data_IF_690424137846
#
_entry.id   IF_690424137846
#
_cell.length_a   1.000
_cell.length_b   1.000
_cell.length_c   1.000
_cell.angle_alpha   90.00
_cell.angle_beta   90.00
_cell.angle_gamma   90.00
#
_symmetry.space_group_name_H-M   'P 1'
#
loop_
_entity.id
_entity.type
_entity.pdbx_description
1 polymer ?
#
# COMPACT_ATOMS: atom_id res chain seq x y z
N UNK A 1 -8.64 18.46 -37.89
CA UNK A 1 -8.10 19.13 -37.49
C UNK A 1 -9.11 19.63 -35.56
N UNK A 2 -10.45 19.32 -35.40
CA UNK A 2 -11.05 19.39 -33.90
C UNK A 2 -10.53 18.19 -32.82
N UNK A 3 -10.00 17.56 -33.50
CA UNK A 3 -9.10 16.25 -32.80
C UNK A 3 -7.62 16.88 -32.33
N UNK A 4 -7.17 17.54 -33.00
CA UNK A 4 -5.66 18.14 -33.23
C UNK A 4 -5.82 19.15 -32.09
N UNK A 5 -6.76 20.22 -32.27
CA UNK A 5 -7.40 21.03 -30.80
C UNK A 5 -7.63 20.68 -30.01
N UNK A 6 -8.60 19.57 -29.69
CA UNK A 6 -8.27 18.93 -28.00
C UNK A 6 -7.38 17.93 -27.56
N UNK A 7 -6.35 17.33 -28.43
CA UNK A 7 -4.94 16.66 -28.06
C UNK A 7 -4.11 17.88 -27.55
N UNK A 8 -3.94 19.52 -28.50
CA UNK A 8 -3.08 20.22 -27.72
C UNK A 8 -3.35 21.04 -26.67
N UNK A 9 -5.37 21.51 -26.53
CA UNK A 9 -5.32 22.02 -25.44
C UNK A 9 -5.27 20.77 -23.89
N UNK A 10 -5.46 19.54 -24.41
CA UNK A 10 -5.36 17.94 -23.11
C UNK A 10 -3.87 18.47 -22.65
N UNK A 11 -2.78 18.46 -23.72
CA UNK A 11 -1.24 18.75 -23.24
C UNK A 11 -0.89 20.41 -22.31
N UNK A 12 -1.32 21.29 -22.80
CA UNK A 12 -1.45 22.01 -22.49
C UNK A 12 -1.78 22.56 -21.12
N UNK A 13 -3.30 21.64 -20.50
CA UNK A 13 -3.68 21.78 -19.59
C UNK A 13 -3.06 20.59 -18.58
N UNK A 14 -2.17 19.38 -19.20
CA UNK A 14 -1.31 19.00 -18.84
C UNK A 14 -0.24 19.66 -17.67
N UNK A 15 0.68 20.35 -18.85
CA UNK A 15 1.85 21.00 -18.46
C UNK A 15 1.56 22.01 -17.48
N UNK A 16 0.18 22.70 -17.50
CA UNK A 16 -0.05 23.57 -16.23
C UNK A 16 -0.32 23.03 -14.90
N UNK A 17 -0.61 21.56 -15.22
CA UNK A 17 -0.51 20.80 -13.94
C UNK A 17 0.52 19.96 -13.60
N UNK A 18 1.66 20.03 -13.83
CA UNK A 18 2.62 19.38 -13.94
C UNK A 18 3.23 19.48 -12.52
N UNK A 19 3.36 18.66 -12.23
CA UNK A 19 3.83 18.76 -10.64
C UNK A 19 5.22 18.87 -10.45
N UNK A 20 5.56 18.82 -11.26
CA UNK A 20 7.50 19.33 -10.97
C UNK A 20 7.50 20.50 -11.48
N UNK A 21 6.59 21.26 -12.70
CA UNK A 21 7.03 22.73 -12.98
C UNK A 21 5.92 23.46 -11.44
N UNK A 22 5.23 23.07 -11.17
CA UNK A 22 4.44 23.68 -9.53
C UNK A 22 5.23 23.69 -8.72
N UNK A 23 5.96 22.48 -8.16
CA UNK A 23 6.26 22.40 -7.63
C UNK A 23 7.83 23.30 -7.32
N UNK A 24 8.39 23.66 -8.23
CA UNK A 24 9.35 24.54 -8.63
C UNK A 24 9.25 25.95 -8.67
N UNK A 25 7.77 25.89 -9.10
CA UNK A 25 7.40 27.49 -9.14
C UNK A 25 6.43 27.83 -7.57
N UNK A 26 6.13 27.14 -7.42
CA UNK A 26 5.69 27.49 -5.73
C UNK A 26 6.41 27.65 -4.58
N UNK A 27 8.23 26.45 -5.00
CA UNK A 27 8.77 26.66 -4.08
C UNK A 27 8.11 25.26 -2.92
N UNK A 28 7.81 24.40 -3.52
CA UNK A 28 7.20 23.22 -2.78
C UNK A 28 8.54 21.93 -2.75
N UNK A 29 9.33 22.14 -3.12
CA UNK A 29 10.21 20.83 -3.46
C UNK A 29 11.41 20.58 -4.35
N UNK A 30 12.68 20.01 -3.74
CA UNK A 30 13.28 19.66 -5.39
C UNK A 30 13.73 18.17 -5.35
N UNK A 31 14.27 17.97 -5.77
CA UNK A 31 15.35 16.64 -6.31
C UNK A 31 17.14 17.28 -6.21
N UNK A 32 17.85 16.26 -5.84
CA UNK A 32 19.87 16.46 -6.22
C UNK A 32 20.36 15.21 -6.39
N UNK A 33 21.32 15.37 -6.47
CA UNK A 33 22.01 13.95 -6.77
C UNK A 33 22.91 13.53 -5.57
N UNK A 34 22.79 14.20 -4.50
CA UNK A 34 23.23 13.34 -3.44
C UNK A 34 22.03 12.34 -2.52
N UNK A 35 21.03 12.65 -3.01
CA UNK A 35 19.83 11.96 -2.29
C UNK A 35 18.51 11.29 -3.47
N UNK A 36 19.14 10.84 -4.53
CA UNK A 36 18.28 10.07 -6.03
C UNK A 36 17.17 9.95 -5.52
N UNK A 37 16.24 10.51 -6.38
CA UNK A 37 14.75 9.38 -5.55
C UNK A 37 13.84 10.10 -4.73
N UNK A 38 15.14 10.50 -3.77
CA UNK A 38 14.36 11.55 -2.56
C UNK A 38 14.18 12.77 -2.61
N UNK A 39 12.79 13.16 -1.77
CA UNK A 39 12.89 14.73 -1.86
C UNK A 39 12.79 14.99 -0.93
N UNK A 40 13.69 16.99 -1.21
CA UNK A 40 13.57 17.79 -0.48
C UNK A 40 11.96 18.84 -0.31
N UNK A 41 11.65 18.58 0.79
CA UNK A 41 10.63 19.38 1.24
C UNK A 41 11.17 20.66 1.26
N UNK A 42 10.41 21.70 0.84
CA UNK A 42 10.55 23.02 1.75
C UNK A 42 9.57 23.49 2.38
N UNK A 43 9.48 24.39 3.11
CA UNK A 43 8.43 24.91 4.39
C UNK A 43 7.32 24.67 3.93
N UNK A 44 6.87 25.18 2.41
CA UNK A 44 5.34 25.77 1.48
C UNK A 44 5.61 23.93 1.52
N UNK A 45 6.30 23.24 0.95
CA UNK A 45 5.63 21.54 0.24
C UNK A 45 5.80 20.95 1.67
N UNK A 46 6.33 21.40 2.42
CA UNK A 46 6.21 20.25 3.94
C UNK A 46 4.75 20.81 4.47
N UNK A 47 4.31 22.21 4.41
CA UNK A 47 3.10 22.20 4.93
C UNK A 47 1.93 21.64 4.34
N UNK A 48 2.07 21.70 3.21
CA UNK A 48 1.09 20.79 2.24
C UNK A 48 1.07 19.31 2.69
N UNK A 49 2.51 18.65 2.71
CA UNK A 49 1.98 17.20 3.14
C UNK A 49 1.56 17.64 4.47
N UNK A 50 1.70 18.26 5.48
CA UNK A 50 1.45 17.72 6.75
C UNK A 50 0.01 18.19 6.68
N UNK A 51 -0.28 19.12 5.51
CA UNK A 51 -2.18 18.77 5.61
C UNK A 51 -2.69 18.27 5.28
N UNK A 52 -1.97 16.99 4.02
CA UNK A 52 -2.75 15.79 3.51
C UNK A 52 -2.47 14.57 4.50
N UNK A 53 -1.08 14.51 5.12
CA UNK A 53 -0.98 13.72 6.54
C UNK A 53 -1.61 13.63 7.53
N UNK A 54 -2.86 14.99 7.47
CA UNK A 54 -3.48 15.16 9.31
C UNK A 54 -4.98 14.79 8.84
N UNK A 55 -5.49 15.33 7.27
CA UNK A 55 -6.50 15.20 6.37
C UNK A 55 -7.10 13.45 6.31
N UNK A 56 -6.26 12.84 6.26
CA UNK A 56 -5.79 10.70 6.07
C UNK A 56 -5.92 10.49 7.69
N UNK A 57 -4.86 11.14 8.25
CA UNK A 57 -5.07 10.85 9.85
C UNK A 57 -6.39 10.74 10.55
N UNK A 58 -7.10 12.06 10.66
CA UNK A 58 -8.72 12.05 10.65
C UNK A 58 -9.86 11.23 9.83
N UNK A 59 -9.55 10.59 8.91
CA UNK A 59 -10.12 9.95 8.43
C UNK A 59 -9.97 8.10 8.93
N UNK A 60 -8.93 8.34 8.86
CA UNK A 60 -8.84 6.81 9.82
C UNK A 60 -9.15 6.65 11.31
N UNK A 61 -8.58 7.53 12.15
CA UNK A 61 -9.28 7.72 13.31
C UNK A 61 -10.77 7.94 13.01
N UNK A 62 -11.21 8.20 12.20
CA UNK A 62 -13.01 8.14 12.20
C UNK A 62 -13.71 6.92 11.87
N UNK A 63 -12.47 6.08 10.99
CA UNK A 63 -12.46 4.47 10.87
C UNK A 63 -11.99 3.72 11.77
N UNK A 64 -11.67 4.08 12.39
CA UNK A 64 -11.61 3.70 13.31
C UNK A 64 -9.94 2.60 13.61
N UNK A 65 -9.26 3.06 13.01
CA UNK A 65 -7.68 2.50 12.72
C UNK A 65 -7.13 3.14 14.17
N UNK A 66 -6.23 2.16 14.58
CA UNK A 66 -4.95 2.96 15.53
C UNK A 66 -3.49 2.71 14.78
N UNK A 67 -3.34 4.24 15.21
CA UNK A 67 -1.88 4.21 14.60
C UNK A 67 -1.07 3.84 15.54
N UNK A 68 -0.01 2.81 14.47
CA UNK A 68 1.19 2.38 14.88
C UNK A 68 2.63 3.21 14.25
N UNK A 69 4.09 2.88 14.75
CA UNK A 69 4.82 3.03 14.67
C UNK A 69 6.14 1.92 14.70
N UNK A 70 6.69 1.32 13.72
CA UNK A 70 7.87 0.61 13.81
C UNK A 70 8.81 0.92 12.87
N UNK A 71 10.35 0.34 13.20
CA UNK A 71 11.26 0.71 12.81
C UNK A 71 11.81 0.86 10.87
N UNK A 72 12.32 1.75 10.70
CA UNK A 72 13.17 1.55 9.62
C UNK A 72 14.03 0.76 9.37
N UNK A 73 15.09 0.56 10.29
CA UNK A 73 16.07 -0.53 9.95
C UNK A 73 15.81 -0.90 10.70
N UNK A 74 15.61 -2.54 9.71
CA UNK A 74 15.17 -3.97 10.70
C UNK A 74 16.36 -4.68 10.03
N UNK A 75 16.55 -6.16 10.67
CA UNK A 75 17.58 -7.29 10.54
C UNK A 75 16.83 -7.55 9.32
N UNK A 76 18.17 -8.79 8.48
CA UNK A 76 17.87 -9.11 7.64
C UNK A 76 16.77 -10.52 8.01
N UNK A 77 17.14 -10.91 9.15
CA UNK A 77 16.29 -12.18 9.39
C UNK A 77 14.70 -11.85 9.47
N UNK A 78 14.00 -11.15 10.03
CA UNK A 78 12.89 -10.78 9.65
C UNK A 78 12.44 -10.66 8.53
N UNK A 79 13.03 -9.70 7.14
CA UNK A 79 12.56 -9.98 5.85
C UNK A 79 13.05 -11.54 5.42
N UNK A 80 14.04 -12.53 5.43
CA UNK A 80 14.03 -13.70 5.56
C UNK A 80 12.65 -14.74 6.02
N UNK A 81 12.18 -14.66 6.96
CA UNK A 81 10.85 -14.77 7.65
C UNK A 81 9.50 -14.63 7.23
N UNK A 82 8.93 -13.85 6.08
CA UNK A 82 8.91 -13.08 5.85
C UNK A 82 8.53 -13.29 4.27
N UNK A 83 9.50 -13.84 3.79
CA UNK A 83 10.06 -14.14 1.76
C UNK A 83 9.91 -12.84 1.51
N UNK A 84 10.32 -11.89 2.37
CA UNK A 84 10.26 -10.66 1.12
C UNK A 84 12.37 -10.36 1.02
N UNK A 85 12.75 -11.18 1.53
CA UNK A 85 14.53 -10.89 1.06
C UNK A 85 14.38 -12.24 -0.01
N UNK A 86 14.09 -13.10 -0.42
CA UNK A 86 13.72 -14.02 -1.45
C UNK A 86 12.60 -13.21 -2.77
N UNK A 87 12.12 -12.54 -2.06
CA UNK A 87 11.49 -12.16 -3.58
C UNK A 87 11.49 -10.69 -4.09
N UNK A 88 12.19 -9.95 -2.97
CA UNK A 88 12.44 -8.20 -3.21
C UNK A 88 13.88 -7.63 -2.95
N UNK A 89 14.60 -8.71 -2.13
CA UNK A 89 16.24 -8.06 -2.27
C UNK A 89 16.06 -7.10 -3.23
N UNK A 90 16.26 -7.40 -4.78
CA UNK A 90 16.83 -6.50 -5.35
C UNK A 90 16.25 -4.93 -5.31
N UNK A 91 15.21 -4.86 -5.02
CA UNK A 91 14.78 -3.47 -4.19
C UNK A 91 14.81 -2.96 -3.30
N UNK A 92 15.57 -3.31 -2.76
CA UNK A 92 15.99 -2.94 -0.94
C UNK A 92 17.18 -2.28 -0.93
N UNK A 93 17.14 -1.50 -0.03
CA UNK A 93 18.52 -0.79 0.37
C UNK A 93 19.09 -1.92 1.55
N UNK A 94 20.19 -1.99 1.73
CA UNK A 94 21.19 -2.72 3.11
C UNK A 94 22.07 -1.73 3.09
N UNK A 95 22.33 -2.18 4.47
CA UNK A 95 23.57 -1.79 5.43
C UNK A 95 24.24 -2.97 6.17
N UNK A 96 25.49 -3.29 6.12
CA UNK A 96 26.10 -4.19 6.94
C UNK A 96 27.10 -3.34 8.01
N UNK A 97 27.00 -3.69 9.22
CA UNK A 97 27.55 -3.43 10.37
C UNK A 97 29.01 -4.07 10.92
N UNK A 98 29.60 -3.34 11.60
CA UNK A 98 31.02 -4.00 12.15
C UNK A 98 30.97 -5.37 12.65
N UNK A 99 29.51 -5.48 13.23
CA UNK A 99 29.64 -7.20 13.85
C UNK A 99 28.92 -8.33 12.68
N UNK A 100 28.99 -7.85 11.23
CA UNK A 100 28.70 -8.77 10.01
C UNK A 100 27.30 -8.68 10.01
N UNK A 101 26.52 -7.43 11.16
CA UNK A 101 24.98 -8.23 11.12
C UNK A 101 24.71 -7.06 9.62
N UNK A 102 23.66 -7.81 8.92
CA UNK A 102 22.81 -7.31 7.58
C UNK A 102 21.32 -6.51 8.13
N UNK A 103 21.62 -5.37 7.74
CA UNK A 103 20.20 -4.81 8.28
C UNK A 103 19.52 -4.36 6.71
N UNK A 104 17.92 -3.81 6.54
CA UNK A 104 17.63 -2.87 5.71
C UNK A 104 16.76 -2.08 5.67
N UNK A 105 16.25 -1.05 5.38
CA UNK A 105 15.95 0.04 5.69
C UNK A 105 14.38 -0.87 5.02
N UNK A 106 13.13 -0.37 5.67
CA UNK A 106 12.25 -0.95 5.07
C UNK A 106 11.28 -0.91 3.64
N UNK A 107 11.37 -1.79 3.33
CA UNK A 107 10.29 -1.26 1.72
C UNK A 107 9.08 -1.48 2.01
N UNK A 108 8.53 -2.05 2.72
CA UNK A 108 6.94 -2.10 3.27
C UNK A 108 6.40 -1.95 5.18
N UNK A 109 5.72 -2.50 5.29
CA UNK A 109 5.32 -2.18 6.71
C UNK A 109 4.77 -3.61 7.20
N UNK A 110 4.49 -4.22 6.54
CA UNK A 110 3.61 -5.50 6.86
C UNK A 110 4.23 -6.61 7.76
N UNK A 111 5.85 -7.14 7.80
CA UNK A 111 6.31 -7.57 8.59
C UNK A 111 6.39 -7.37 9.34
N UNK A 112 6.51 -5.97 10.24
CA UNK A 112 6.73 -4.84 11.38
C UNK A 112 5.00 -4.81 12.37
N UNK A 113 4.18 -4.38 11.61
CA UNK A 113 2.70 -4.75 12.02
C UNK A 113 2.28 -6.27 12.74
N UNK A 114 2.98 -6.99 11.97
CA UNK A 114 2.99 -8.43 12.38
C UNK A 114 3.43 -8.31 13.52
N UNK A 115 4.78 -7.67 14.22
CA UNK A 115 5.35 -8.29 15.11
C UNK A 115 4.55 -7.35 16.10
N UNK A 116 4.15 -6.35 15.59
CA UNK A 116 3.43 -5.87 16.81
C UNK A 116 1.88 -6.26 17.06
N UNK A 117 1.71 -7.23 16.48
CA UNK A 117 0.02 -8.04 16.41
C UNK A 117 0.70 -9.33 17.32
N UNK A 118 1.85 -9.68 17.20
CA UNK A 118 2.31 -10.73 18.02
C UNK A 118 2.64 -10.60 19.82
N UNK A 119 2.12 -9.24 20.18
CA UNK A 119 3.07 -8.83 21.37
C UNK A 119 1.22 -9.14 22.26
N UNK A 120 1.54 -10.09 22.83
CA UNK A 120 0.18 -10.05 24.05
C UNK A 120 -0.31 -11.39 22.88
N UNK A 121 -1.73 -11.52 23.82
CA UNK A 121 -2.67 -12.76 23.32
C UNK A 121 -3.49 -12.01 22.33
N UNK A 122 -3.81 -12.05 21.42
CA UNK A 122 -4.89 -11.42 20.58
C UNK A 122 -5.98 -12.51 20.61
N UNK A 123 -7.42 -11.98 20.83
CA UNK A 123 -8.67 -12.62 21.27
C UNK A 123 -9.60 -12.46 19.75
N UNK A 124 -10.24 -13.41 19.79
CA UNK A 124 -11.40 -13.11 18.28
C UNK A 124 -12.44 -11.78 18.60
N UNK A 125 -12.45 -11.16 20.06
CA UNK A 125 -12.79 -10.49 20.00
C UNK A 125 -12.33 -9.03 20.11
N UNK A 126 -11.28 -9.02 20.14
CA UNK A 126 -10.12 -7.56 19.29
C UNK A 126 -9.89 -7.76 17.60
N UNK A 127 -10.58 -8.86 17.14
CA UNK A 127 -10.93 -8.36 15.79
C UNK A 127 -12.23 -7.98 14.83
N UNK A 128 -12.18 -7.28 13.89
CA UNK A 128 -11.25 -6.97 13.43
C UNK A 128 -10.09 -5.87 13.97
N UNK A 129 -8.74 -5.99 13.77
CA UNK A 129 -7.88 -5.04 14.41
C UNK A 129 -7.37 -4.43 13.37
N UNK A 130 -6.94 -3.00 12.87
CA UNK A 130 -6.97 -2.21 12.00
C UNK A 130 -5.78 -1.14 12.64
N UNK A 131 -4.73 -1.70 12.10
CA UNK A 131 -3.74 -1.00 12.37
C UNK A 131 -2.97 0.37 11.37
N UNK A 132 -2.43 1.48 11.17
CA UNK A 132 -2.32 2.17 10.46
C UNK A 132 -1.17 2.94 10.90
N UNK A 133 -0.23 3.08 10.01
CA UNK A 133 1.13 4.18 9.67
C UNK A 133 1.50 4.51 8.22
N UNK A 134 1.77 6.17 8.86
CA UNK A 134 2.33 6.65 8.01
C UNK A 134 3.77 6.09 7.80
N UNK A 135 4.07 5.47 7.20
CA UNK A 135 5.73 4.27 7.28
C UNK A 135 6.48 5.01 6.03
N UNK A 136 7.54 5.60 6.85
CA UNK A 136 8.69 5.69 5.77
C UNK A 136 9.41 4.46 4.86
N UNK A 137 9.21 4.22 3.86
CA UNK A 137 9.40 3.14 3.07
C UNK A 137 10.16 3.62 2.45
N UNK A 138 11.40 2.82 1.98
CA UNK A 138 12.50 2.70 1.15
C UNK A 138 12.67 1.74 -0.47
N UNK A 139 12.84 2.05 -1.55
CA UNK A 139 12.47 1.23 -2.65
C UNK A 139 13.83 1.49 -3.59
N UNK A 140 14.60 0.60 -4.06
CA UNK A 140 15.72 0.55 -4.63
C UNK A 140 14.86 0.51 -6.32
N UNK A 141 14.42 1.81 -6.45
CA UNK A 141 13.99 2.35 -8.05
C UNK A 141 15.35 2.04 -8.78
N UNK A 142 15.10 1.33 -9.99
CA UNK A 142 15.92 1.65 -11.15
C UNK A 142 15.36 3.25 -11.45
N UNK A 143 16.96 3.91 -11.81
CA UNK A 143 17.10 5.25 -11.89
C UNK A 143 16.07 5.81 -13.23
N UNK A 144 16.41 4.77 -14.24
CA UNK A 144 15.25 5.47 -15.41
C UNK A 144 13.65 5.14 -15.22
N UNK A 145 13.45 4.34 -14.31
CA UNK A 145 11.99 4.37 -13.81
C UNK A 145 11.31 5.50 -12.95
N UNK A 146 12.72 6.55 -12.44
CA UNK A 146 12.01 7.58 -11.51
C UNK A 146 11.37 8.70 -12.43
N UNK A 147 10.31 9.18 -11.69
CA UNK A 147 9.37 10.25 -11.72
C UNK A 147 8.55 11.17 -11.25
N UNK A 148 9.63 12.53 -10.54
CA UNK A 148 8.97 13.17 -10.08
C UNK A 148 9.00 12.53 -8.71
N UNK A 149 7.17 13.16 -8.07
CA UNK A 149 7.13 12.54 -7.20
C UNK A 149 5.85 11.11 -7.35
N UNK A 150 5.74 10.89 -8.52
CA UNK A 150 5.08 9.66 -8.70
C UNK A 150 5.31 8.23 -8.96
N UNK A 151 6.92 8.16 -8.80
CA UNK A 151 7.98 7.61 -8.45
C UNK A 151 8.95 7.68 -8.08
N UNK A 152 9.90 7.30 -6.60
CA UNK A 152 10.38 7.55 -5.89
C UNK A 152 11.43 6.32 -5.13
N UNK A 153 12.19 6.73 -4.71
CA UNK A 153 12.59 5.89 -3.65
C UNK A 153 12.79 5.94 -2.04
N UNK A 154 12.40 7.14 -2.03
CA UNK A 154 12.00 7.11 -0.16
C UNK A 154 10.43 7.87 -0.52
N UNK A 155 9.52 7.63 0.67
CA UNK A 155 8.09 7.68 0.56
C UNK A 155 7.44 7.57 1.91
N UNK A 156 6.62 8.01 1.92
CA UNK A 156 5.81 7.95 3.04
C UNK A 156 4.19 7.39 2.78
N UNK A 157 3.94 6.14 2.81
CA UNK A 157 2.45 5.67 2.19
C UNK A 157 1.59 5.47 3.58
N UNK A 158 0.42 6.04 3.60
CA UNK A 158 -0.72 5.98 4.71
C UNK A 158 -1.22 4.27 4.71
N UNK A 159 -0.41 3.17 4.92
CA UNK A 159 -0.39 2.14 4.78
C UNK A 159 -1.54 1.53 5.97
N UNK A 160 -2.03 0.25 6.15
CA UNK A 160 -2.58 -0.56 7.02
C UNK A 160 -2.89 -1.74 7.06
N UNK A 161 -2.82 -2.68 7.25
CA UNK A 161 -2.93 -3.95 8.11
C UNK A 161 -4.23 -3.99 8.70
N UNK A 162 -5.33 -4.64 8.76
CA UNK A 162 -6.24 -5.32 8.99
C UNK A 162 -6.14 -6.91 9.31
N UNK A 163 -6.36 -7.10 10.52
CA UNK A 163 -6.13 -8.73 11.02
C UNK A 163 -7.33 -8.84 11.54
N UNK A 164 -8.25 -9.79 11.01
CA UNK A 164 -9.26 -9.95 10.85
C UNK A 164 -9.75 -12.04 10.63
N UNK A 165 -10.57 -12.57 11.18
CA UNK A 165 -10.82 -13.47 10.53
C UNK A 165 -11.63 -13.66 9.41
N UNK A 166 -11.46 -15.27 8.54
CA UNK A 166 -12.40 -15.21 7.22
C UNK A 166 -14.07 -14.60 7.33
N UNK A 167 -14.77 -14.96 8.14
CA UNK A 167 -15.79 -14.07 7.37
C UNK A 167 -15.98 -12.80 7.81
N UNK A 168 -15.16 -11.94 8.37
CA UNK A 168 -15.14 -10.58 8.32
C UNK A 168 -13.63 -9.89 7.13
N UNK A 169 -13.33 -10.90 6.27
CA UNK A 169 -13.20 -9.99 4.79
C UNK A 169 -13.94 -9.14 4.11
N UNK A 170 -14.83 -9.86 3.78
CA UNK A 170 -15.72 -9.12 2.96
C UNK A 170 -16.36 -7.67 3.99
N UNK A 171 -16.87 -7.45 5.01
CA UNK A 171 -17.15 -6.43 5.64
C UNK A 171 -15.91 -5.25 5.66
N UNK A 172 -14.82 -5.49 5.87
CA UNK A 172 -13.53 -5.05 5.94
C UNK A 172 -13.01 -4.20 4.38
N UNK A 173 -13.35 -4.90 3.75
CA UNK A 173 -13.03 -4.72 2.32
C UNK A 173 -14.34 -3.43 2.08
N UNK A 174 -15.76 -3.46 1.96
CA UNK A 174 -16.73 -2.63 1.97
C UNK A 174 -16.05 -1.48 2.57
N UNK A 175 -15.86 -1.53 3.65
CA UNK A 175 -15.87 -0.66 4.39
C UNK A 175 -14.38 0.45 4.24
N UNK A 176 -13.26 -0.56 3.74
CA UNK A 176 -12.59 0.13 3.09
C UNK A 176 -12.74 1.05 1.64
N UNK A 177 -13.23 0.19 0.63
CA UNK A 177 -13.87 0.60 -0.96
C UNK A 177 -14.38 1.95 -0.10
N UNK A 178 -15.63 2.06 0.82
CA UNK A 178 -16.35 3.55 0.84
C UNK A 178 -15.26 3.94 1.56
N UNK A 179 -14.54 4.21 2.09
CA UNK A 179 -13.50 5.26 2.95
C UNK A 179 -12.11 5.99 1.78
N UNK A 180 -11.96 4.39 0.92
CA UNK A 180 -10.94 5.04 -0.34
C UNK A 180 -11.83 6.46 -0.92
N UNK A 181 -13.01 5.90 -1.84
CA UNK A 181 -13.71 6.39 -2.30
C UNK A 181 -14.19 8.09 -1.79
N UNK A 182 -14.62 7.59 -0.79
CA UNK A 182 -14.68 9.20 -0.06
C UNK A 182 -13.59 10.04 -0.53
N UNK A 183 -12.03 9.28 -0.19
CA UNK A 183 -11.09 10.48 -0.17
C UNK A 183 -10.63 10.89 -1.44
N UNK A 184 -10.87 9.99 -2.37
CA UNK A 184 -10.65 10.43 -3.76
C UNK A 184 -11.60 11.15 -4.00
N UNK A 185 -13.11 11.45 -3.83
CA UNK A 185 -13.95 12.50 -4.35
C UNK A 185 -13.83 13.22 -3.56
N UNK A 186 -12.89 13.51 -2.46
CA UNK A 186 -12.89 15.10 -1.37
C UNK A 186 -11.51 15.41 -2.12
N UNK A 187 -10.70 15.02 -3.11
CA UNK A 187 -9.84 14.99 -3.86
C UNK A 187 -9.94 15.69 -5.51
N UNK A 188 -11.44 15.23 -5.45
CA UNK A 188 -11.82 15.50 -6.80
C UNK A 188 -11.98 14.91 -7.84
N UNK A 189 -11.30 13.48 -7.13
CA UNK A 189 -11.37 12.10 -8.37
C UNK A 189 -13.05 11.44 -8.23
N UNK A 190 -13.87 11.61 -9.27
CA UNK A 190 -14.94 10.75 -9.11
C UNK A 190 -15.35 9.66 -10.07
N UNK A 191 -14.31 9.48 -10.88
CA UNK A 191 -13.98 8.22 -11.97
C UNK A 191 -12.55 7.67 -11.29
N UNK A 192 -12.79 6.13 -10.94
CA UNK A 192 -11.98 5.44 -10.48
C UNK A 192 -11.79 4.18 -10.75
N UNK A 193 -11.07 3.56 -11.54
CA UNK A 193 -11.35 2.01 -12.37
C UNK A 193 -10.91 1.10 -11.47
N UNK A 194 -11.04 0.19 -10.89
CA UNK A 194 -11.16 -1.17 -10.03
C UNK A 194 -10.91 -1.92 -11.43
N UNK A 195 -9.11 -2.35 -10.51
CA UNK A 195 -8.39 -3.74 -11.31
C UNK A 195 -8.78 -4.67 -10.38
N UNK A 196 -8.95 -6.15 -10.30
CA UNK A 196 -8.86 -7.47 -9.94
C UNK A 196 -7.70 -8.28 -10.89
N UNK A 197 -6.13 -8.02 -9.82
CA UNK A 197 -5.09 -8.75 -9.73
C UNK A 197 -5.41 -10.59 -9.09
N UNK A 198 -4.77 -11.02 -9.64
CA UNK A 198 -4.92 -12.73 -9.21
C UNK A 198 -3.59 -13.06 -9.54
N UNK A 199 -3.94 -14.30 -9.24
CA UNK A 199 -2.29 -15.11 -8.54
C UNK A 199 -0.73 -14.85 -9.67
N UNK A 200 -0.49 -14.64 -9.35
CA UNK A 200 1.36 -14.34 -10.37
C UNK A 200 1.92 -16.14 -10.42
N UNK A 201 2.32 -16.65 -11.40
CA UNK A 201 3.38 -17.31 -11.41
C UNK A 201 4.41 -17.42 -10.56
N UNK A 202 5.05 -16.83 -10.34
CA UNK A 202 5.83 -16.72 -8.86
C UNK A 202 5.25 -16.53 -7.74
N UNK A 203 4.33 -17.33 -6.80
CA UNK A 203 3.94 -16.88 -5.41
C UNK A 203 4.34 -17.70 -4.13
N UNK A 204 3.90 -17.01 -3.11
CA UNK A 204 4.01 -17.92 -1.97
C UNK A 204 2.48 -18.63 -1.70
N UNK A 205 2.72 -19.71 -0.65
CA UNK A 205 1.27 -20.35 -0.48
C UNK A 205 1.01 -21.40 -1.44
N UNK A 206 -0.03 -22.48 -0.85
CA UNK A 206 -0.24 -23.59 -1.83
C UNK A 206 -1.84 -23.25 -2.57
N UNK A 207 -2.16 -23.35 -3.75
CA UNK A 207 -3.09 -23.51 -4.46
C UNK A 207 -4.37 -23.45 -3.56
N UNK A 208 -5.12 -24.28 -3.08
CA UNK A 208 -6.07 -24.07 -1.88
C UNK A 208 -5.87 -22.77 -1.14
N UNK A 209 -4.72 -22.09 -1.22
CA UNK A 209 -5.00 -21.18 -0.09
C UNK A 209 -5.14 -19.59 -1.17
N UNK A 210 -4.71 -19.87 -2.12
CA UNK A 210 -4.69 -19.01 -3.27
C UNK A 210 -6.66 -18.85 -3.60
N UNK A 211 -7.03 -19.94 -3.85
CA UNK A 211 -8.30 -20.47 -4.15
C UNK A 211 -9.59 -19.56 -3.12
N UNK A 212 -9.51 -19.66 -2.21
CA UNK A 212 -9.93 -19.14 -0.44
C UNK A 212 -10.03 -17.75 -1.21
N UNK A 213 -8.44 -17.27 -1.06
CA UNK A 213 -8.33 -15.65 -1.15
C UNK A 213 -9.30 -14.80 -2.30
N UNK A 214 -8.67 -15.86 -3.27
CA UNK A 214 -9.37 -14.79 -4.71
C UNK A 214 -11.01 -15.36 -4.75
N UNK A 215 -11.26 -15.99 -4.07
CA UNK A 215 -12.41 -15.72 -3.77
C UNK A 215 -13.52 -15.33 -3.02
N UNK A 216 -12.97 -15.16 -1.67
CA UNK A 216 -12.89 -13.90 -0.67
C UNK A 216 -13.08 -13.07 -1.06
N UNK A 217 -12.17 -12.31 -2.20
CA UNK A 217 -11.48 -10.75 -2.24
C UNK A 217 -12.98 -10.80 -3.67
N UNK A 218 -13.21 -11.85 -4.37
CA UNK A 218 -14.54 -11.85 -5.41
C UNK A 218 -15.08 -11.45 -4.92
N UNK A 219 -15.88 -12.36 -3.95
CA UNK A 219 -17.58 -12.06 -3.25
C UNK A 219 -17.30 -10.22 -2.44
N UNK A 220 -16.01 -9.99 -1.91
CA UNK A 220 -16.36 -9.02 -1.42
C UNK A 220 -16.04 -7.48 -2.74
N UNK A 221 -15.72 -7.77 -3.24
CA UNK A 221 -15.65 -6.63 -4.72
C UNK A 221 -17.24 -6.78 -5.02
N UNK A 222 -17.93 -7.78 -5.61
CA UNK A 222 -19.20 -8.12 -5.96
C UNK A 222 -20.04 -7.41 -4.83
N UNK A 223 -20.09 -7.94 -3.93
CA UNK A 223 -20.65 -7.09 -2.52
C UNK A 223 -20.71 -5.75 -2.23
N UNK A 224 -19.43 -5.15 -3.08
CA UNK A 224 -19.14 -3.28 -2.47
C UNK A 224 -20.15 -2.95 -3.60
N UNK A 225 -20.32 -3.81 -4.66
CA UNK A 225 -21.16 -2.92 -6.30
C UNK A 225 -20.38 -2.47 -6.98
N UNK A 226 -19.07 -2.36 -7.18
CA UNK A 226 -17.96 -2.16 -7.79
C UNK A 226 -17.76 -3.01 -9.50
N UNK A 227 -17.91 -1.68 -10.52
CA UNK A 227 -17.45 -3.28 -11.51
C UNK A 227 -15.97 -2.58 -11.31
N UNK A 228 -14.95 -4.15 -11.69
CA UNK A 228 -13.55 -4.35 -12.06
C UNK A 228 -13.28 -4.99 -13.63
N UNK A 229 -12.45 -4.64 -13.68
CA UNK A 229 -11.45 -5.38 -14.82
C UNK A 229 -10.59 -6.22 -14.24
N UNK A 230 -10.63 -7.26 -15.03
CA UNK A 230 -9.07 -8.39 -14.45
C UNK A 230 -7.92 -8.25 -14.82
N UNK A 231 -6.66 -7.91 -14.12
CA UNK A 231 -5.57 -8.02 -14.62
C UNK A 231 -4.74 -8.92 -13.82
N UNK A 232 -4.60 -10.30 -15.08
CA UNK A 232 -4.11 -11.76 -14.53
C UNK A 232 -2.65 -11.60 -14.46
N UNK A 233 -2.37 -12.42 -13.38
CA UNK A 233 -1.09 -12.74 -12.82
C UNK A 233 -0.08 -11.38 -12.09
N UNK A 234 -1.32 -10.56 -11.73
CA UNK A 234 -0.33 -9.09 -11.29
C UNK A 234 -0.64 -9.19 -9.72
N UNK A 235 -1.09 -9.90 -8.90
CA UNK A 235 -1.83 -10.42 -7.73
C UNK A 235 -0.20 -10.14 -6.85
N UNK A 236 -0.34 -9.72 -5.82
CA UNK A 236 1.17 -9.90 -4.62
C UNK A 236 1.89 -11.43 -4.73
N UNK A 237 2.72 -11.32 -4.28
CA UNK A 237 3.41 -12.89 -4.46
C UNK A 237 2.94 -13.86 -2.79
N UNK A 238 1.89 -12.62 -2.21
CA UNK A 238 1.58 -13.71 -0.90
C UNK A 238 -0.08 -13.71 -1.33
N UNK A 239 -0.81 -12.92 -2.05
CA UNK A 239 -2.19 -12.64 -2.09
C UNK A 239 -2.90 -11.83 -3.47
N UNK A 240 -4.25 -12.26 -3.78
CA UNK A 240 -4.57 -11.36 -5.01
C UNK A 240 -5.02 -9.74 -4.45
N UNK A 241 -5.00 -9.21 -5.47
CA UNK A 241 -5.17 -7.62 -5.11
C UNK A 241 -6.11 -7.06 -6.14
N UNK A 242 -6.53 -6.00 -5.44
CA UNK A 242 -7.51 -4.73 -5.44
C UNK A 242 -6.83 -3.74 -6.20
N UNK A 243 -6.85 -3.15 -7.59
CA UNK A 243 -6.20 -1.97 -7.53
C UNK A 243 -7.24 -0.79 -7.94
N UNK A 244 -6.97 0.39 -7.37
CA UNK A 244 -7.55 1.17 -7.47
C UNK A 244 -7.18 2.36 -8.61
N UNK A 245 -7.05 2.57 -9.33
CA UNK A 245 -6.58 3.28 -10.86
C UNK A 245 -7.17 4.39 -11.03
N UNK A 246 -6.60 5.76 -10.79
CA UNK A 246 -6.88 7.03 -11.79
C UNK A 246 -5.97 7.51 -12.52
N UNK A 247 -7.08 8.09 -13.07
CA UNK A 247 -6.62 8.51 -14.62
C UNK A 247 -5.82 10.36 -15.22
N UNK A 248 -4.58 10.54 -15.44
CA UNK A 248 -4.20 11.84 -15.13
C UNK A 248 -4.98 12.48 -16.49
N UNK A 249 -4.71 14.03 -16.51
CA UNK A 249 -5.03 14.92 -17.80
C UNK A 249 -4.59 14.44 -18.71
N UNK A 250 -3.63 13.54 -19.63
CA UNK A 250 -3.36 13.02 -20.63
C UNK A 250 -3.78 11.73 -21.36
N UNK A 251 -5.15 10.80 -19.86
CA UNK A 251 -5.09 9.85 -20.25
C UNK A 251 -4.33 8.56 -19.60
N UNK A 252 -2.97 8.56 -18.95
CA UNK A 252 -2.35 7.63 -18.35
C UNK A 252 -3.35 7.54 -16.95
N UNK A 253 -3.05 6.33 -17.16
CA UNK A 253 -3.35 5.30 -16.09
C UNK A 253 -2.29 5.62 -14.44
N UNK A 254 -2.61 5.44 -13.68
CA UNK A 254 -1.81 5.57 -12.50
C UNK A 254 -2.62 4.27 -11.08
N UNK A 255 -1.90 3.85 -10.85
CA UNK A 255 -2.22 3.44 -9.43
C UNK A 255 -1.74 3.53 -8.69
N UNK A 256 -3.04 4.12 -7.34
CA UNK A 256 -3.08 4.96 -6.44
C UNK A 256 -3.08 4.05 -5.19
N UNK A 257 -4.81 3.33 -4.87
CA UNK A 257 -4.88 3.05 -4.20
C UNK A 257 -5.09 1.00 -4.28
N UNK A 258 -4.66 0.67 -2.66
CA UNK A 258 -4.78 -1.54 -3.28
C UNK A 258 -5.60 -1.48 -2.21
N UNK A 259 -6.36 -3.07 -2.36
CA UNK A 259 -6.20 -3.67 -1.18
C UNK A 259 -5.67 -5.09 -1.89
N UNK A 260 -5.14 -5.91 -0.44
CA UNK A 260 -4.66 -7.28 -0.79
C UNK A 260 -5.32 -8.22 0.30
N UNK A 261 -5.80 -9.44 -0.07
CA UNK A 261 -6.14 -10.29 1.04
C UNK A 261 -5.00 -11.11 1.18
N UNK A 262 -4.09 -11.50 2.11
CA UNK A 262 -3.22 -12.17 2.63
C UNK A 262 -3.25 -13.43 3.66
N UNK A 263 -3.28 -14.92 3.29
CA UNK A 263 -3.06 -16.00 4.46
C UNK A 263 -2.18 -16.44 4.37
N UNK A 264 -0.76 -15.87 3.79
CA UNK A 264 0.60 -16.06 3.68
C UNK A 264 1.57 -15.72 4.91
N UNK A 265 1.31 -14.01 5.12
CA UNK A 265 1.96 -13.66 5.91
C UNK A 265 2.09 -13.76 7.30
N UNK A 266 0.62 -13.79 7.99
CA UNK A 266 0.28 -14.39 9.19
C UNK A 266 1.22 -15.81 9.61
N UNK A 267 0.92 -16.83 8.50
CA UNK A 267 1.26 -17.82 9.19
C UNK A 267 2.78 -18.06 9.11
N UNK A 268 3.43 -17.51 8.12
CA UNK A 268 4.91 -17.50 7.89
C UNK A 268 5.55 -17.10 9.19
N UNK A 269 5.03 -15.28 9.58
CA UNK A 269 5.32 -14.91 11.23
C UNK A 269 4.88 -15.05 12.16
N UNK A 270 4.22 -16.32 11.99
CA UNK A 270 3.34 -17.01 13.74
C UNK A 270 2.60 -15.96 14.34
N UNK A 271 1.94 -15.44 13.38
CA UNK A 271 0.55 -14.65 13.93
C UNK A 271 -0.56 -15.64 14.60
N UNK A 272 -0.72 -15.23 15.56
CA UNK A 272 -2.36 -15.98 15.63
C UNK A 272 -2.87 -15.39 16.59
N UNK A 273 -4.27 -15.67 16.82
CA UNK A 273 -5.63 -15.07 17.92
C UNK A 273 -6.51 -16.18 18.47
N UNK A 274 -6.95 -16.26 19.46
CA UNK A 274 -7.33 -17.22 20.67
C UNK A 274 -8.94 -16.73 19.56
N UNK A 275 -9.42 -18.05 19.26
CA UNK A 275 -10.68 -18.17 18.88
C UNK A 275 -12.28 -18.30 20.25
N UNK A 276 -13.42 -18.34 19.83
CA UNK A 276 -14.22 -18.87 20.71
C UNK A 276 -14.26 -19.88 21.11
N UNK A 277 -13.59 -21.06 20.95
CA UNK A 277 -13.24 -22.50 21.21
C UNK A 277 -11.94 -22.66 22.20
N UNK A 278 -11.61 -21.23 22.15
CA UNK A 278 -10.37 -21.19 22.80
C UNK A 278 -8.81 -21.95 22.49
N UNK A 279 -9.29 -22.01 21.28
CA UNK A 279 -8.29 -22.46 20.72
C UNK A 279 -7.53 -21.60 19.68
N UNK A 280 -6.09 -21.80 19.26
CA UNK A 280 -5.03 -20.87 18.51
C UNK A 280 -5.63 -21.36 16.96
N UNK A 281 -6.31 -19.76 16.45
CA UNK A 281 -6.27 -19.61 14.68
C UNK A 281 -5.22 -18.48 13.71
N UNK A 282 -5.18 -18.83 12.81
CA UNK A 282 -4.65 -17.46 11.96
C UNK A 282 -5.52 -16.19 11.26
N UNK A 283 -5.19 -15.40 11.84
CA UNK A 283 -5.56 -14.20 11.26
C UNK A 283 -5.81 -14.65 9.83
N UNK A 284 -6.23 -13.59 9.07
CA UNK A 284 -6.14 -12.93 7.77
C UNK A 284 -5.55 -11.89 7.82
N UNK A 285 -4.84 -11.20 6.78
CA UNK A 285 -4.19 -10.37 6.70
C UNK A 285 -4.41 -9.50 5.58
N UNK A 286 -5.59 -8.20 5.59
CA UNK A 286 -5.95 -7.24 4.63
C UNK A 286 -4.60 -5.88 4.51
N UNK A 287 -3.76 -5.97 3.57
CA UNK A 287 -3.23 -4.98 3.48
C UNK A 287 -3.65 -3.86 2.02
N UNK A 288 -3.91 -2.38 3.01
CA UNK A 288 -4.29 -1.35 2.16
C UNK A 288 -3.94 -0.15 2.45
N UNK A 289 -3.49 0.82 1.08
CA UNK A 289 -3.23 2.08 0.79
C UNK A 289 -4.23 2.97 0.18
N UNK A 290 -4.71 4.34 0.46
CA UNK A 290 -5.44 4.97 -0.13
C UNK A 290 -5.25 5.37 -1.55
#
# INVERSE_FOLDING_TARGET
EKELKAHLYMLEEAEKRDHRRLGREMELFHFQEEAIGSVFWHPKGWRLYRTLETYIRARLDEAGYVEVKTPQLIDRGLWESSGHWDKFREHMFTAETEDDRIFALKPMNCPGHVQIFRQGITSYRDLPLRMAEFGSCHRYEPSGALHGLMRVRAFTQDDAHIFCSEDQITSETEAFCELLLSVYKDCGFNDVMVKFADRPEVRAGEDGVWDRAEAALTNAVESSGLEYSLNPGEGAFYGPKLEFVLRDAIGRDWQCGTLQVDFVLPERLDASYIGMDGEKHRPVMLHRAI
#
